data_IF_443475182096
#
_entry.id   IF_443475182096
#
_cell.length_a   1.000
_cell.length_b   1.000
_cell.length_c   1.000
_cell.angle_alpha   90.00
_cell.angle_beta   90.00
_cell.angle_gamma   90.00
#
_symmetry.space_group_name_H-M   'P 1'
#
loop_
_entity.id
_entity.type
_entity.pdbx_description
1 polymer ?
2 non-polymer ?
3 non-polymer ?
4 non-polymer ?
5 water ?
#
# COMPACT_ATOMS: atom_id res chain seq x y z
N UNK A 15 4.91 32.29 -19.59
CA UNK A 15 4.06 31.19 -20.04
C UNK A 15 4.81 29.87 -20.34
N UNK A 16 4.07 28.76 -20.19
CA UNK A 16 4.52 27.42 -20.53
C UNK A 16 3.40 26.78 -21.33
N UNK A 17 3.59 26.70 -22.65
CA UNK A 17 2.60 26.11 -23.56
C UNK A 17 3.06 24.76 -24.10
N UNK A 18 3.97 24.07 -23.41
CA UNK A 18 4.49 22.81 -23.91
C UNK A 18 3.39 21.74 -23.99
N UNK A 19 2.62 21.58 -22.92
CA UNK A 19 1.74 20.42 -22.86
C UNK A 19 0.42 20.64 -23.59
N UNK A 20 -0.11 21.87 -23.58
CA UNK A 20 -1.31 22.20 -24.35
C UNK A 20 -1.06 21.98 -25.84
N UNK A 22 0.42 19.21 -28.98
CA UNK A 22 0.51 17.75 -28.91
C UNK A 22 -0.90 17.13 -28.88
N UNK A 23 -1.26 16.44 -29.95
CA UNK A 23 -2.57 15.82 -30.06
C UNK A 23 -2.49 14.31 -30.18
N UNK A 24 -1.31 13.73 -29.92
CA UNK A 24 -1.16 12.29 -29.88
C UNK A 24 -0.54 11.92 -28.53
N UNK A 25 -1.07 10.88 -27.93
CA UNK A 25 -0.61 10.41 -26.64
C UNK A 25 -1.83 9.91 -25.89
N UNK A 26 -1.61 8.93 -25.02
CA UNK A 26 -2.65 8.35 -24.18
C UNK A 26 -2.08 8.21 -22.78
N UNK A 27 -2.91 8.41 -21.78
CA UNK A 27 -2.45 8.60 -20.41
C UNK A 27 -3.32 7.74 -19.50
N UNK A 28 -2.70 6.98 -18.60
CA UNK A 28 -3.44 6.08 -17.73
C UNK A 28 -3.03 6.30 -16.28
N UNK A 29 -3.98 6.16 -15.37
CA UNK A 29 -3.64 6.13 -13.95
C UNK A 29 -3.16 4.73 -13.61
N UNK A 30 -2.05 4.65 -12.88
CA UNK A 30 -1.58 3.38 -12.32
C UNK A 30 -1.70 3.47 -10.82
N UNK A 31 -2.44 2.54 -10.22
CA UNK A 31 -2.58 2.44 -8.77
C UNK A 31 -1.82 1.21 -8.29
N UNK A 32 -1.03 1.36 -7.23
CA UNK A 32 -0.30 0.24 -6.66
C UNK A 32 -0.62 0.14 -5.18
N UNK A 33 -0.85 -1.08 -4.68
CA UNK A 33 -0.97 -1.26 -3.25
C UNK A 33 0.37 -1.22 -2.53
N UNK A 34 1.48 -1.38 -3.28
CA UNK A 34 2.79 -1.69 -2.71
C UNK A 34 3.80 -0.61 -3.02
N UNK A 35 4.42 -0.07 -1.97
CA UNK A 35 5.57 0.80 -2.16
C UNK A 35 6.78 0.03 -2.64
N UNK A 36 6.88 -1.27 -2.31
CA UNK A 36 7.96 -2.09 -2.84
C UNK A 36 7.87 -2.20 -4.37
N UNK A 37 6.66 -2.40 -4.91
CA UNK A 37 6.54 -2.49 -6.36
C UNK A 37 6.97 -1.17 -7.02
N UNK A 38 6.61 -0.03 -6.42
CA UNK A 38 7.05 1.27 -6.96
C UNK A 38 8.57 1.34 -6.99
N UNK A 39 9.24 1.00 -5.87
CA UNK A 39 10.70 1.05 -5.85
C UNK A 39 11.32 0.11 -6.88
N UNK A 40 10.74 -1.08 -7.05
CA UNK A 40 11.28 -2.02 -8.02
C UNK A 40 11.11 -1.51 -9.44
N UNK A 41 9.99 -0.83 -9.69
CA UNK A 41 9.73 -0.26 -11.01
C UNK A 41 10.74 0.82 -11.36
N UNK A 42 11.02 1.71 -10.42
CA UNK A 42 11.99 2.77 -10.66
C UNK A 42 13.38 2.17 -10.87
N UNK A 43 13.71 1.13 -10.10
CA UNK A 43 15.04 0.53 -10.16
C UNK A 43 15.29 -0.16 -11.49
N UNK A 44 14.32 -0.93 -11.98
CA UNK A 44 14.53 -1.77 -13.15
C UNK A 44 13.74 -1.33 -14.37
N UNK A 45 12.98 -0.25 -14.28
CA UNK A 45 12.21 0.28 -15.41
C UNK A 45 11.31 -0.79 -16.04
N UNK A 46 10.51 -1.44 -15.18
CA UNK A 46 9.53 -2.44 -15.60
C UNK A 46 8.27 -2.25 -14.75
N UNK A 47 7.16 -2.78 -15.24
CA UNK A 47 5.89 -2.76 -14.52
C UNK A 47 5.08 -3.97 -14.92
N UNK A 48 4.06 -4.26 -14.12
CA UNK A 48 3.07 -5.29 -14.42
C UNK A 48 1.76 -4.85 -13.77
N UNK A 49 0.66 -5.03 -14.47
CA UNK A 49 -0.66 -4.72 -13.94
C UNK A 49 -1.44 -6.02 -13.78
N UNK A 50 -2.74 -5.89 -13.51
CA UNK A 50 -3.60 -7.07 -13.53
C UNK A 50 -3.71 -7.59 -14.94
N UNK A 51 -4.41 -8.71 -15.10
CA UNK A 51 -4.63 -9.24 -16.45
C UNK A 51 -5.39 -8.23 -17.32
N UNK A 52 -6.53 -7.72 -16.83
CA UNK A 52 -7.28 -6.78 -17.65
C UNK A 52 -6.56 -5.45 -17.80
N UNK A 53 -5.83 -5.01 -16.77
CA UNK A 53 -5.02 -3.80 -16.90
C UNK A 53 -3.95 -3.95 -17.95
N UNK A 54 -3.22 -5.06 -17.91
CA UNK A 54 -2.22 -5.35 -18.93
C UNK A 54 -2.80 -5.31 -20.34
N UNK A 55 -3.94 -5.97 -20.54
CA UNK A 55 -4.59 -5.97 -21.85
C UNK A 55 -4.90 -4.55 -22.32
N UNK A 56 -5.42 -3.72 -21.42
CA UNK A 56 -5.78 -2.36 -21.79
C UNK A 56 -4.55 -1.56 -22.18
N UNK A 57 -3.49 -1.63 -21.36
CA UNK A 57 -2.27 -0.91 -21.67
C UNK A 57 -1.65 -1.42 -22.96
N UNK A 58 -1.65 -2.75 -23.14
CA UNK A 58 -1.05 -3.34 -24.32
C UNK A 58 -1.76 -2.87 -25.59
N UNK A 59 -3.10 -2.82 -25.55
CA UNK A 59 -3.85 -2.34 -26.71
C UNK A 59 -3.49 -0.90 -27.04
N UNK A 60 -3.39 -0.04 -26.02
CA UNK A 60 -3.05 1.36 -26.25
C UNK A 60 -1.64 1.51 -26.79
N UNK A 61 -0.67 0.79 -26.22
CA UNK A 61 0.71 0.91 -26.69
C UNK A 61 0.82 0.51 -28.16
N UNK A 62 0.18 -0.60 -28.52
CA UNK A 62 0.35 -1.12 -29.88
C UNK A 62 -0.40 -0.25 -30.88
N UNK A 63 -1.61 0.21 -30.54
CA UNK A 63 -2.35 1.10 -31.42
C UNK A 63 -1.64 2.44 -31.62
N UNK A 64 -0.74 2.80 -30.71
CA UNK A 64 -0.02 4.06 -30.85
C UNK A 64 1.02 3.98 -31.97
N UNK A 65 1.69 2.84 -32.10
CA UNK A 65 2.68 2.62 -33.16
C UNK A 65 3.74 3.72 -33.18
N UNK A 66 4.23 4.07 -32.00
CA UNK A 66 5.29 5.05 -31.87
C UNK A 66 4.93 6.46 -32.28
N UNK A 67 3.67 6.73 -32.62
CA UNK A 67 3.23 8.07 -33.01
C UNK A 67 3.10 9.03 -31.85
N UNK A 68 3.14 8.52 -30.62
CA UNK A 68 3.01 9.35 -29.43
C UNK A 68 3.27 8.52 -28.19
N UNK A 69 3.41 9.16 -27.04
CA UNK A 69 3.71 8.39 -25.82
C UNK A 69 2.45 7.86 -25.15
N UNK A 70 2.62 6.74 -24.46
CA UNK A 70 1.65 6.27 -23.47
C UNK A 70 2.22 6.63 -22.10
N UNK A 71 1.58 7.53 -21.38
CA UNK A 71 2.07 7.99 -20.09
C UNK A 71 1.33 7.26 -18.97
N UNK A 72 2.05 7.02 -17.88
CA UNK A 72 1.55 6.31 -16.71
C UNK A 72 1.73 7.24 -15.51
N UNK A 73 0.64 7.58 -14.86
CA UNK A 73 0.66 8.44 -13.68
C UNK A 73 0.48 7.55 -12.46
N UNK A 74 1.51 7.44 -11.62
CA UNK A 74 1.58 6.44 -10.55
C UNK A 74 1.14 6.99 -9.21
N UNK A 75 0.36 6.21 -8.46
CA UNK A 75 -0.05 6.59 -7.12
C UNK A 75 -0.24 5.34 -6.29
N UNK A 76 0.30 5.34 -5.07
CA UNK A 76 0.11 4.23 -4.14
C UNK A 76 -1.25 4.39 -3.46
N UNK A 77 -2.05 3.33 -3.50
CA UNK A 77 -3.38 3.36 -2.88
C UNK A 77 -3.31 3.83 -1.44
N UNK A 78 -4.11 4.84 -1.10
CA UNK A 78 -4.18 5.32 0.26
C UNK A 78 -3.12 6.32 0.65
N UNK A 79 -2.17 6.64 -0.24
CA UNK A 79 -1.04 7.47 0.16
C UNK A 79 -1.34 8.96 0.17
N UNK A 80 -2.37 9.40 -0.54
CA UNK A 80 -2.68 10.81 -0.62
C UNK A 80 -1.96 11.59 -1.70
N UNK A 81 -1.12 10.94 -2.51
CA UNK A 81 -0.32 11.66 -3.48
C UNK A 81 0.02 10.75 -4.66
N UNK A 82 0.22 11.37 -5.83
CA UNK A 82 0.90 10.70 -6.92
C UNK A 82 2.39 10.71 -6.63
N UNK A 83 3.09 9.70 -7.13
CA UNK A 83 4.50 9.56 -6.84
C UNK A 83 5.37 9.67 -8.07
N UNK A 84 4.79 9.82 -9.26
CA UNK A 84 5.61 10.12 -10.42
C UNK A 84 4.94 9.71 -11.73
N UNK A 85 5.75 9.74 -12.78
CA UNK A 85 5.30 9.59 -14.16
C UNK A 85 6.32 8.73 -14.91
N UNK A 86 5.81 7.79 -15.69
CA UNK A 86 6.64 6.92 -16.51
C UNK A 86 6.00 6.79 -17.88
N UNK A 87 6.82 6.52 -18.88
CA UNK A 87 6.32 6.21 -20.20
C UNK A 87 6.41 4.71 -20.42
N UNK A 88 5.35 4.14 -20.98
CA UNK A 88 5.38 2.76 -21.45
C UNK A 88 6.37 2.62 -22.60
N UNK A 89 7.20 1.57 -22.57
CA UNK A 89 8.28 1.44 -23.54
C UNK A 89 8.36 0.08 -24.22
N UNK A 90 7.35 -0.76 -24.07
CA UNK A 90 7.29 -2.03 -24.77
C UNK A 90 5.85 -2.51 -24.70
N UNK A 91 5.53 -3.45 -25.56
CA UNK A 91 4.32 -4.22 -25.38
C UNK A 91 4.45 -5.11 -24.14
N UNK A 92 3.34 -5.75 -23.79
CA UNK A 92 3.30 -6.65 -22.64
C UNK A 92 3.83 -8.02 -23.04
N UNK A 93 4.79 -8.53 -22.27
CA UNK A 93 5.22 -9.92 -22.35
C UNK A 93 4.44 -10.69 -21.29
N UNK A 94 3.58 -11.61 -21.71
CA UNK A 94 2.65 -12.19 -20.74
C UNK A 94 3.19 -13.43 -20.03
N UNK A 95 4.31 -14.00 -20.46
CA UNK A 95 4.82 -15.24 -19.87
C UNK A 95 6.23 -14.95 -19.36
N UNK A 96 6.34 -14.51 -18.12
CA UNK A 96 7.62 -14.16 -17.54
C UNK A 96 7.70 -14.79 -16.16
N UNK A 97 8.85 -14.63 -15.52
CA UNK A 97 9.06 -15.16 -14.18
C UNK A 97 7.97 -14.66 -13.24
N UNK A 98 7.33 -15.60 -12.55
CA UNK A 98 6.28 -15.25 -11.60
C UNK A 98 6.90 -14.82 -10.27
N UNK A 99 6.09 -14.17 -9.44
CA UNK A 99 6.51 -13.85 -8.08
C UNK A 99 7.51 -12.72 -7.90
N UNK A 100 7.75 -11.89 -8.91
CA UNK A 100 8.74 -10.82 -8.74
C UNK A 100 8.18 -9.58 -8.02
N UNK A 101 6.87 -9.44 -7.96
CA UNK A 101 6.23 -8.30 -7.31
C UNK A 101 5.77 -8.71 -5.90
N UNK A 102 5.23 -7.75 -5.14
CA UNK A 102 4.93 -8.02 -3.73
C UNK A 102 3.97 -9.21 -3.59
N UNK A 103 2.87 -9.18 -4.34
CA UNK A 103 1.98 -10.32 -4.40
C UNK A 103 2.18 -11.10 -5.70
N UNK A 104 2.06 -12.42 -5.58
CA UNK A 104 2.25 -13.32 -6.70
C UNK A 104 0.96 -13.43 -7.52
N UNK A 106 0.57 -11.61 -10.21
CA UNK A 106 0.89 -10.79 -11.37
C UNK A 106 1.50 -11.66 -12.49
N UNK A 107 0.88 -11.56 -13.67
CA UNK A 107 1.27 -12.33 -14.84
C UNK A 107 1.77 -11.35 -15.90
N UNK A 108 3.09 -11.24 -16.04
CA UNK A 108 3.67 -10.55 -17.17
C UNK A 108 4.59 -9.43 -16.77
N UNK A 109 5.02 -8.67 -17.77
CA UNK A 109 6.00 -7.62 -17.57
C UNK A 109 6.03 -6.74 -18.82
N UNK A 110 6.19 -5.44 -18.63
CA UNK A 110 6.53 -4.57 -19.75
C UNK A 110 7.52 -3.52 -19.27
N UNK A 111 8.22 -2.93 -20.25
CA UNK A 111 9.21 -1.91 -19.97
C UNK A 111 8.56 -0.55 -19.80
N UNK A 112 9.08 0.25 -18.87
CA UNK A 112 8.71 1.64 -18.72
C UNK A 112 10.01 2.44 -18.65
N UNK A 113 9.86 3.75 -18.75
CA UNK A 113 10.94 4.69 -18.46
C UNK A 113 10.37 5.71 -17.50
N UNK A 114 10.89 5.74 -16.27
CA UNK A 114 10.42 6.74 -15.32
C UNK A 114 10.91 8.13 -15.73
N UNK A 115 10.00 9.09 -15.66
CA UNK A 115 10.15 10.46 -16.16
C UNK A 115 10.30 11.44 -15.00
N UNK A 116 9.31 11.45 -14.10
CA UNK A 116 9.29 12.21 -12.85
C UNK A 116 9.21 11.22 -11.71
N UNK A 117 10.04 11.43 -10.70
CA UNK A 117 9.83 10.81 -9.41
C UNK A 117 9.71 11.98 -8.43
N UNK A 118 8.47 12.35 -8.10
CA UNK A 118 8.20 13.35 -7.08
C UNK A 118 6.79 13.14 -6.55
N UNK A 119 6.60 13.39 -5.26
CA UNK A 119 5.27 13.31 -4.67
C UNK A 119 4.49 14.56 -4.99
N UNK A 120 3.29 14.38 -5.54
CA UNK A 120 2.37 15.46 -5.82
C UNK A 120 1.09 15.22 -5.03
N UNK A 121 0.78 16.04 -4.04
CA UNK A 121 -0.39 15.78 -3.20
C UNK A 121 -1.66 15.78 -4.02
N UNK A 122 -2.62 14.94 -3.60
CA UNK A 122 -3.90 14.89 -4.29
C UNK A 122 -4.59 16.25 -4.30
N UNK A 123 -4.29 17.10 -3.31
CA UNK A 123 -4.88 18.44 -3.26
C UNK A 123 -4.53 19.25 -4.50
N UNK A 124 -3.36 19.01 -5.09
CA UNK A 124 -2.94 19.72 -6.28
C UNK A 124 -3.73 19.31 -7.52
N UNK A 125 -4.44 18.18 -7.46
CA UNK A 125 -5.03 17.57 -8.66
C UNK A 125 -6.53 17.28 -8.55
N UNK A 126 -7.11 17.31 -7.35
CA UNK A 126 -8.49 16.88 -7.15
C UNK A 126 -9.52 17.67 -7.96
N UNK A 127 -9.16 18.87 -8.42
CA UNK A 127 -10.10 19.70 -9.18
C UNK A 127 -10.29 19.17 -10.60
N UNK A 128 -9.30 18.49 -11.16
CA UNK A 128 -9.43 17.93 -12.50
C UNK A 128 -10.32 16.71 -12.42
N UNK A 129 -11.41 16.71 -13.19
CA UNK A 129 -12.36 15.61 -13.16
C UNK A 129 -12.37 14.93 -14.53
N UNK A 130 -12.74 13.64 -14.53
CA UNK A 130 -12.67 12.80 -15.72
C UNK A 130 -14.08 12.60 -16.28
N UNK A 131 -14.36 13.20 -17.43
CA UNK A 131 -15.68 13.07 -18.02
C UNK A 131 -15.99 11.62 -18.39
N UNK A 132 -14.97 10.79 -18.62
CA UNK A 132 -15.20 9.39 -18.96
C UNK A 132 -15.38 8.50 -17.73
N UNK A 133 -15.28 9.06 -16.52
CA UNK A 133 -15.44 8.34 -15.27
C UNK A 133 -16.39 9.11 -14.35
N UNK A 134 -17.57 9.46 -14.87
CA UNK A 134 -18.64 10.06 -14.09
C UNK A 134 -18.24 11.40 -13.48
N UNK A 135 -17.33 12.11 -14.15
CA UNK A 135 -16.80 13.38 -13.66
C UNK A 135 -16.18 13.28 -12.27
N UNK A 136 -15.74 12.08 -11.88
CA UNK A 136 -15.03 11.94 -10.62
C UNK A 136 -13.66 12.61 -10.69
N UNK A 137 -13.16 13.14 -9.57
CA UNK A 137 -11.80 13.68 -9.56
C UNK A 137 -10.81 12.64 -10.05
N UNK A 138 -9.82 13.10 -10.81
CA UNK A 138 -8.79 12.19 -11.32
C UNK A 138 -8.11 11.45 -10.16
N UNK A 139 -8.07 12.06 -8.98
CA UNK A 139 -7.50 11.50 -7.76
C UNK A 139 -8.36 10.39 -7.16
N UNK A 140 -9.52 10.09 -7.73
CA UNK A 140 -10.40 9.01 -7.29
C UNK A 140 -10.47 7.87 -8.29
N UNK A 141 -9.45 7.72 -9.10
CA UNK A 141 -9.42 6.75 -10.19
C UNK A 141 -8.95 5.39 -9.68
N UNK A 142 -9.40 4.33 -10.35
CA UNK A 142 -8.92 2.98 -10.14
C UNK A 142 -7.75 2.69 -11.09
N UNK A 143 -7.08 1.56 -10.83
CA UNK A 143 -5.92 1.15 -11.62
C UNK A 143 -6.25 1.03 -13.11
N UNK A 144 -5.40 1.64 -13.95
CA UNK A 144 -5.51 1.76 -15.42
C UNK A 144 -6.77 2.47 -15.90
N UNK A 145 -7.32 3.36 -15.07
CA UNK A 145 -8.25 4.37 -15.56
C UNK A 145 -7.57 5.22 -16.64
N UNK A 146 -8.16 5.28 -17.83
CA UNK A 146 -7.59 6.17 -18.86
C UNK A 146 -8.03 7.61 -18.62
N UNK A 147 -7.16 8.55 -18.97
CA UNK A 147 -7.38 9.98 -18.76
C UNK A 147 -7.55 10.63 -20.12
N UNK A 148 -8.66 11.34 -20.37
CA UNK A 148 -8.80 12.05 -21.65
C UNK A 148 -7.62 13.00 -21.85
N UNK A 149 -7.18 13.11 -23.10
CA UNK A 149 -5.91 13.82 -23.34
C UNK A 149 -5.97 15.26 -22.87
N UNK A 150 -7.11 15.94 -23.05
CA UNK A 150 -7.16 17.33 -22.64
C UNK A 150 -7.04 17.48 -21.12
N UNK A 151 -7.58 16.52 -20.36
CA UNK A 151 -7.39 16.52 -18.91
C UNK A 151 -5.97 16.10 -18.53
N UNK A 152 -5.42 15.12 -19.25
CA UNK A 152 -4.05 14.68 -19.02
C UNK A 152 -3.05 15.82 -19.16
N UNK A 153 -3.27 16.74 -20.12
CA UNK A 153 -2.35 17.86 -20.28
C UNK A 153 -2.36 18.73 -19.04
N UNK A 154 -3.53 18.88 -18.43
CA UNK A 154 -3.65 19.70 -17.20
C UNK A 154 -2.95 19.02 -16.03
N UNK A 155 -3.10 17.71 -15.91
CA UNK A 155 -2.44 16.94 -14.86
C UNK A 155 -0.92 17.00 -15.02
N UNK A 156 -0.43 16.74 -16.23
CA UNK A 156 1.00 16.77 -16.45
C UNK A 156 1.58 18.15 -16.14
N UNK A 157 0.85 19.21 -16.48
CA UNK A 157 1.36 20.55 -16.19
C UNK A 157 1.49 20.78 -14.69
N UNK A 158 0.49 20.37 -13.92
CA UNK A 158 0.55 20.56 -12.47
C UNK A 158 1.67 19.74 -11.85
N UNK A 159 1.88 18.50 -12.32
CA UNK A 159 2.93 17.66 -11.77
C UNK A 159 4.31 18.25 -12.08
N UNK A 160 4.52 18.68 -13.33
CA UNK A 160 5.83 19.18 -13.71
C UNK A 160 6.18 20.44 -12.94
N UNK A 161 5.18 21.20 -12.51
CA UNK A 161 5.42 22.49 -11.87
C UNK A 161 5.37 22.44 -10.34
N UNK A 162 4.99 21.32 -9.74
CA UNK A 162 4.89 21.28 -8.29
C UNK A 162 6.29 21.31 -7.65
N UNK A 163 6.41 21.99 -6.52
CA UNK A 163 7.72 22.16 -5.88
C UNK A 163 7.67 21.81 -4.39
N UNK B 16 -9.20 -23.40 22.99
CA UNK B 16 -8.29 -24.02 22.03
C UNK B 16 -6.91 -23.93 22.70
N UNK B 17 -5.86 -24.45 22.04
CA UNK B 17 -4.54 -24.46 22.65
C UNK B 17 -3.91 -23.08 22.75
N UNK B 18 -4.41 -22.10 22.02
CA UNK B 18 -3.71 -20.84 21.83
C UNK B 18 -4.47 -19.69 22.45
N UNK B 19 -3.73 -18.82 23.15
CA UNK B 19 -4.25 -17.55 23.66
C UNK B 19 -5.46 -17.74 24.57
N UNK B 20 -5.52 -18.89 25.24
CA UNK B 20 -6.56 -19.10 26.24
C UNK B 20 -6.30 -18.29 27.50
N UNK B 21 -5.03 -18.02 27.80
CA UNK B 21 -4.63 -17.24 28.98
C UNK B 21 -4.10 -15.89 28.48
N UNK B 22 -5.02 -14.94 28.34
CA UNK B 22 -4.76 -13.58 27.90
C UNK B 22 -5.78 -12.72 28.65
N UNK B 23 -5.59 -12.63 29.96
CA UNK B 23 -6.59 -11.96 30.81
C UNK B 23 -6.65 -10.47 30.52
N UNK B 24 -5.50 -9.82 30.51
CA UNK B 24 -5.40 -8.39 30.26
C UNK B 24 -4.80 -8.18 28.88
N UNK B 25 -4.44 -6.93 28.60
CA UNK B 25 -3.69 -6.68 27.40
C UNK B 25 -4.57 -6.20 26.27
N UNK B 26 -3.90 -5.85 25.19
CA UNK B 26 -4.47 -5.01 24.15
C UNK B 26 -3.88 -5.43 22.81
N UNK B 27 -4.67 -5.29 21.77
CA UNK B 27 -4.35 -5.85 20.46
C UNK B 27 -4.65 -4.81 19.41
N UNK B 28 -3.72 -4.63 18.46
CA UNK B 28 -3.84 -3.60 17.44
C UNK B 28 -3.57 -4.22 16.08
N UNK B 29 -4.28 -3.70 15.06
CA UNK B 29 -3.99 -4.01 13.67
C UNK B 29 -2.76 -3.21 13.23
N UNK B 30 -1.85 -3.87 12.51
CA UNK B 30 -0.74 -3.19 11.84
C UNK B 30 -0.89 -3.40 10.34
N UNK B 31 -0.89 -2.32 9.59
CA UNK B 31 -0.88 -2.41 8.14
C UNK B 31 0.50 -2.00 7.62
N UNK B 32 0.80 -2.37 6.38
CA UNK B 32 2.05 -1.94 5.77
C UNK B 32 1.91 -1.79 4.26
N UNK B 33 2.47 -0.70 3.74
CA UNK B 33 2.69 -0.49 2.31
C UNK B 33 3.83 -1.32 1.76
N UNK B 34 4.53 -2.07 2.61
CA UNK B 34 5.83 -2.66 2.23
C UNK B 34 5.98 -4.04 2.83
N UNK B 35 5.99 -5.06 1.97
CA UNK B 35 6.36 -6.40 2.41
C UNK B 35 7.81 -6.42 2.86
N UNK B 36 8.67 -5.63 2.22
CA UNK B 36 10.08 -5.56 2.63
C UNK B 36 10.21 -5.13 4.10
N UNK B 37 9.41 -4.13 4.52
CA UNK B 37 9.43 -3.69 5.91
C UNK B 37 9.04 -4.83 6.86
N UNK B 38 8.04 -5.64 6.47
CA UNK B 38 7.67 -6.79 7.29
C UNK B 38 8.83 -7.76 7.39
N UNK B 39 9.48 -8.05 6.25
CA UNK B 39 10.61 -8.97 6.29
C UNK B 39 11.68 -8.47 7.23
N UNK B 40 11.93 -7.16 7.24
CA UNK B 40 12.94 -6.60 8.12
C UNK B 40 12.50 -6.69 9.58
N UNK B 41 11.20 -6.43 9.84
CA UNK B 41 10.63 -6.61 11.17
C UNK B 41 10.84 -8.03 11.70
N UNK B 42 10.60 -9.03 10.84
CA UNK B 42 10.75 -10.44 11.25
C UNK B 42 12.22 -10.75 11.52
N UNK B 43 13.11 -10.24 10.66
CA UNK B 43 14.54 -10.49 10.81
C UNK B 43 15.08 -9.91 12.10
N UNK B 44 14.72 -8.66 12.41
CA UNK B 44 15.39 -7.93 13.48
C UNK B 44 14.51 -7.70 14.71
N UNK B 45 13.27 -8.20 14.72
CA UNK B 45 12.35 -8.01 15.84
C UNK B 45 12.23 -6.54 16.25
N UNK B 46 11.89 -5.69 15.27
CA UNK B 46 11.65 -4.27 15.47
C UNK B 46 10.53 -3.81 14.55
N UNK B 47 9.91 -2.69 14.91
CA UNK B 47 8.87 -2.10 14.07
C UNK B 47 8.81 -0.60 14.32
N UNK B 48 8.07 0.07 13.45
CA UNK B 48 7.88 1.51 13.49
C UNK B 48 6.56 1.81 12.79
N UNK B 49 5.75 2.72 13.35
CA UNK B 49 4.51 3.16 12.71
C UNK B 49 4.60 4.63 12.26
N UNK B 50 3.46 5.21 11.93
CA UNK B 50 3.35 6.66 11.77
C UNK B 50 3.60 7.34 13.11
N UNK B 51 3.68 8.67 13.10
CA UNK B 51 3.82 9.39 14.35
C UNK B 51 2.60 9.18 15.23
N UNK B 52 1.40 9.33 14.67
CA UNK B 52 0.21 9.09 15.48
C UNK B 52 0.08 7.62 15.88
N UNK B 53 0.49 6.69 15.02
CA UNK B 53 0.44 5.28 15.39
C UNK B 53 1.41 4.95 16.50
N UNK B 54 2.62 5.49 16.44
CA UNK B 54 3.62 5.23 17.47
C UNK B 54 3.13 5.68 18.83
N UNK B 55 2.53 6.87 18.88
CA UNK B 55 2.02 7.40 20.14
C UNK B 55 0.90 6.54 20.68
N UNK B 56 0.03 6.03 19.79
CA UNK B 56 -1.04 5.14 20.25
C UNK B 56 -0.49 3.85 20.85
N UNK B 57 0.44 3.20 20.16
CA UNK B 57 1.01 1.97 20.68
C UNK B 57 1.84 2.24 21.93
N UNK B 58 2.54 3.37 21.96
CA UNK B 58 3.36 3.74 23.11
C UNK B 58 2.49 3.90 24.36
N UNK B 59 1.39 4.65 24.22
CA UNK B 59 0.46 4.83 25.34
C UNK B 59 -0.09 3.51 25.86
N UNK B 60 -0.47 2.60 24.96
CA UNK B 60 -1.00 1.31 25.40
C UNK B 60 0.09 0.49 26.09
N UNK B 61 1.30 0.47 25.53
CA UNK B 61 2.38 -0.31 26.12
C UNK B 61 2.69 0.19 27.53
N UNK B 62 2.84 1.51 27.67
CA UNK B 62 3.21 2.07 28.97
C UNK B 62 2.08 1.93 29.99
N UNK B 63 0.82 2.06 29.55
CA UNK B 63 -0.30 1.85 30.47
C UNK B 63 -0.36 0.41 30.94
N UNK B 64 0.14 -0.52 30.12
CA UNK B 64 0.14 -1.92 30.49
C UNK B 64 1.06 -2.18 31.69
N UNK B 65 2.25 -1.58 31.69
CA UNK B 65 3.23 -1.74 32.77
C UNK B 65 3.52 -3.21 33.05
N UNK B 66 3.65 -4.01 31.99
CA UNK B 66 4.00 -5.41 32.12
C UNK B 66 2.91 -6.32 32.64
N UNK B 67 1.72 -5.80 32.93
CA UNK B 67 0.64 -6.62 33.47
C UNK B 67 -0.04 -7.51 32.43
N UNK B 68 0.26 -7.31 31.14
CA UNK B 68 -0.31 -8.14 30.10
C UNK B 68 0.33 -7.82 28.76
N UNK B 69 0.02 -8.60 27.73
CA UNK B 69 0.69 -8.42 26.43
C UNK B 69 -0.02 -7.43 25.52
N UNK B 70 0.78 -6.72 24.72
CA UNK B 70 0.25 -5.91 23.63
C UNK B 70 0.60 -6.66 22.35
N UNK B 71 -0.42 -7.17 21.65
CA UNK B 71 -0.22 -7.98 20.46
C UNK B 71 -0.48 -7.16 19.19
N UNK B 72 0.22 -7.51 18.12
CA UNK B 72 0.10 -6.80 16.86
C UNK B 72 -0.27 -7.79 15.76
N UNK B 73 -1.34 -7.49 15.05
CA UNK B 73 -1.87 -8.33 13.97
C UNK B 73 -1.49 -7.69 12.64
N UNK B 74 -0.54 -8.27 11.93
CA UNK B 74 0.09 -7.63 10.77
C UNK B 74 -0.65 -8.03 9.49
N UNK B 75 -0.82 -7.07 8.57
CA UNK B 75 -1.41 -7.36 7.27
C UNK B 75 -0.89 -6.35 6.23
N UNK B 76 -0.36 -6.87 5.13
CA UNK B 76 0.17 -6.01 4.06
C UNK B 76 -0.98 -5.47 3.23
N UNK B 77 -0.96 -4.16 2.96
CA UNK B 77 -2.05 -3.55 2.21
C UNK B 77 -2.21 -4.23 0.84
N UNK B 78 -3.45 -4.52 0.47
CA UNK B 78 -3.74 -5.15 -0.81
C UNK B 78 -3.43 -6.62 -0.90
N UNK B 79 -2.88 -7.24 0.15
CA UNK B 79 -2.49 -8.65 0.07
C UNK B 79 -3.68 -9.61 0.21
N UNK B 80 -4.80 -9.16 0.75
CA UNK B 80 -5.90 -10.09 1.00
C UNK B 80 -5.65 -11.09 2.10
N UNK B 81 -4.59 -10.94 2.88
CA UNK B 81 -4.33 -11.84 4.00
C UNK B 81 -3.59 -11.12 5.11
N UNK B 82 -3.74 -11.65 6.33
CA UNK B 82 -2.88 -11.28 7.44
C UNK B 82 -1.64 -12.15 7.37
N UNK B 83 -0.51 -11.62 7.83
CA UNK B 83 0.74 -12.34 7.64
C UNK B 83 1.39 -12.76 8.94
N UNK B 84 0.80 -12.42 10.09
CA UNK B 84 1.25 -13.01 11.33
C UNK B 84 0.96 -12.12 12.52
N UNK B 85 1.65 -12.42 13.61
CA UNK B 85 1.36 -11.87 14.93
C UNK B 85 2.67 -11.62 15.65
N UNK B 86 2.81 -10.44 16.25
CA UNK B 86 3.95 -10.13 17.09
C UNK B 86 3.47 -9.53 18.39
N UNK B 87 4.30 -9.63 19.41
CA UNK B 87 4.09 -8.93 20.67
C UNK B 87 5.01 -7.73 20.77
N UNK B 88 4.43 -6.60 21.15
CA UNK B 88 5.22 -5.40 21.44
C UNK B 88 6.09 -5.62 22.67
N UNK B 89 7.37 -5.25 22.57
CA UNK B 89 8.34 -5.62 23.60
C UNK B 89 9.12 -4.43 24.16
N UNK B 90 8.77 -3.22 23.82
CA UNK B 90 9.46 -2.06 24.39
C UNK B 90 8.63 -0.83 24.12
N UNK B 91 8.96 0.24 24.83
CA UNK B 91 8.36 1.52 24.55
C UNK B 91 8.94 2.07 23.24
N UNK B 92 8.36 3.16 22.78
CA UNK B 92 8.79 3.77 21.53
C UNK B 92 9.97 4.67 21.79
N UNK B 93 11.04 4.48 21.02
CA UNK B 93 12.15 5.41 20.97
C UNK B 93 11.97 6.28 19.73
N UNK B 94 11.77 7.59 19.92
CA UNK B 94 11.43 8.47 18.81
C UNK B 94 12.63 9.04 18.07
N UNK B 95 13.83 8.96 18.65
CA UNK B 95 15.03 9.54 18.03
C UNK B 95 15.98 8.40 17.69
N UNK B 96 15.88 7.92 16.46
CA UNK B 96 16.68 6.79 15.99
C UNK B 96 17.14 7.06 14.56
N UNK B 97 18.01 6.18 14.09
CA UNK B 97 18.61 6.33 12.76
C UNK B 97 17.54 6.47 11.69
N UNK B 98 17.68 7.50 10.86
CA UNK B 98 16.74 7.74 9.78
C UNK B 98 16.95 6.76 8.62
N UNK B 99 15.90 6.60 7.81
CA UNK B 99 15.99 5.87 6.57
C UNK B 99 16.31 4.39 6.66
N UNK B 100 15.94 3.72 7.76
CA UNK B 100 16.17 2.27 7.81
C UNK B 100 15.05 1.44 7.18
N UNK B 101 13.89 2.05 6.86
CA UNK B 101 12.73 1.33 6.32
C UNK B 101 12.51 1.70 4.85
N UNK B 102 11.40 1.21 4.28
CA UNK B 102 11.15 1.38 2.85
C UNK B 102 11.04 2.85 2.47
N UNK B 103 10.54 3.68 3.38
CA UNK B 103 10.44 5.12 3.18
C UNK B 103 10.98 5.84 4.41
N UNK B 104 11.46 7.07 4.19
CA UNK B 104 11.98 7.90 5.27
C UNK B 104 10.91 8.35 6.25
N UNK B 105 9.63 8.26 5.90
CA UNK B 105 8.58 8.71 6.82
C UNK B 105 8.38 7.80 8.02
N UNK B 106 8.95 6.59 8.04
CA UNK B 106 8.82 5.71 9.20
C UNK B 106 9.95 6.04 10.17
N UNK B 107 9.64 6.82 11.18
CA UNK B 107 10.62 7.38 12.10
C UNK B 107 10.44 6.80 13.49
N UNK B 108 11.54 6.40 14.12
CA UNK B 108 11.49 5.82 15.45
C UNK B 108 11.50 4.32 15.40
N UNK B 109 11.40 3.71 16.59
CA UNK B 109 11.57 2.27 16.64
C UNK B 109 11.07 1.79 17.99
N UNK B 110 10.49 0.59 17.98
CA UNK B 110 10.24 -0.17 19.20
C UNK B 110 10.49 -1.64 18.88
N UNK B 111 10.77 -2.40 19.94
CA UNK B 111 11.04 -3.82 19.82
C UNK B 111 9.74 -4.61 19.75
N UNK B 112 9.77 -5.72 19.00
CA UNK B 112 8.69 -6.68 18.97
C UNK B 112 9.29 -8.07 19.16
N UNK B 113 8.42 -9.04 19.35
CA UNK B 113 8.77 -10.46 19.28
C UNK B 113 7.72 -11.10 18.39
N UNK B 114 8.14 -11.56 17.21
CA UNK B 114 7.20 -12.24 16.34
C UNK B 114 6.87 -13.62 16.90
N UNK B 115 5.59 -13.98 16.83
CA UNK B 115 5.05 -15.20 17.41
C UNK B 115 4.63 -16.18 16.32
N UNK B 116 3.83 -15.72 15.36
CA UNK B 116 3.46 -16.48 14.17
C UNK B 116 3.88 -15.69 12.95
N UNK B 117 4.51 -16.35 11.99
CA UNK B 117 4.69 -15.85 10.64
C UNK B 117 3.96 -16.82 9.73
N UNK B 118 2.81 -16.39 9.19
CA UNK B 118 2.00 -17.28 8.36
C UNK B 118 0.91 -16.45 7.68
N UNK B 119 0.63 -16.76 6.43
CA UNK B 119 -0.44 -16.05 5.72
C UNK B 119 -1.78 -16.70 6.02
N UNK B 120 -2.73 -15.90 6.46
CA UNK B 120 -4.10 -16.33 6.71
C UNK B 120 -5.03 -15.51 5.83
N UNK B 121 -5.78 -16.13 4.92
CA UNK B 121 -6.68 -15.36 4.05
C UNK B 121 -7.71 -14.58 4.83
N UNK B 122 -8.01 -13.37 4.34
CA UNK B 122 -9.02 -12.55 4.99
C UNK B 122 -10.38 -13.21 5.02
N UNK B 123 -10.62 -14.18 4.14
CA UNK B 123 -11.87 -14.92 4.17
C UNK B 123 -12.10 -15.59 5.52
N UNK B 124 -11.03 -16.03 6.18
CA UNK B 124 -11.14 -16.70 7.46
C UNK B 124 -11.45 -15.74 8.60
N UNK B 125 -11.34 -14.44 8.36
CA UNK B 125 -11.43 -13.44 9.41
C UNK B 125 -12.49 -12.40 9.17
N UNK B 126 -13.07 -12.32 7.97
CA UNK B 126 -13.85 -11.14 7.65
C UNK B 126 -15.18 -11.11 8.40
N UNK B 127 -15.62 -12.23 8.97
CA UNK B 127 -16.86 -12.26 9.74
C UNK B 127 -16.73 -11.55 11.08
N UNK B 128 -15.52 -11.33 11.56
CA UNK B 128 -15.28 -10.70 12.86
C UNK B 128 -15.37 -9.19 12.72
N UNK B 129 -16.32 -8.57 13.41
CA UNK B 129 -16.59 -7.15 13.25
C UNK B 129 -16.19 -6.41 14.52
N UNK B 130 -15.74 -5.17 14.36
CA UNK B 130 -15.26 -4.36 15.47
C UNK B 130 -16.35 -3.41 15.92
N UNK B 131 -16.85 -3.60 17.15
CA UNK B 131 -17.90 -2.71 17.65
C UNK B 131 -17.38 -1.32 17.91
N UNK B 132 -16.06 -1.13 18.03
CA UNK B 132 -15.50 0.21 18.18
C UNK B 132 -15.17 0.86 16.83
N UNK B 133 -15.38 0.18 15.72
CA UNK B 133 -15.14 0.75 14.40
C UNK B 133 -16.37 0.60 13.51
N UNK B 134 -17.52 1.05 14.01
CA UNK B 134 -18.76 1.07 13.23
C UNK B 134 -19.17 -0.33 12.77
N UNK B 135 -18.75 -1.34 13.52
CA UNK B 135 -19.06 -2.73 13.24
C UNK B 135 -18.48 -3.20 11.90
N UNK B 136 -17.40 -2.56 11.42
CA UNK B 136 -16.77 -2.99 10.17
C UNK B 136 -15.97 -4.27 10.37
N UNK B 137 -15.83 -5.08 9.31
CA UNK B 137 -15.01 -6.28 9.43
C UNK B 137 -13.59 -5.95 9.88
N UNK B 138 -13.00 -6.85 10.68
CA UNK B 138 -11.66 -6.56 11.18
C UNK B 138 -10.68 -6.47 10.02
N UNK B 139 -10.98 -7.14 8.91
CA UNK B 139 -10.15 -7.14 7.71
C UNK B 139 -10.21 -5.82 6.94
N UNK B 140 -11.06 -4.88 7.35
CA UNK B 140 -11.09 -3.55 6.78
C UNK B 140 -10.46 -2.50 7.69
N UNK B 141 -9.60 -2.92 8.62
CA UNK B 141 -9.05 -1.99 9.59
C UNK B 141 -7.91 -1.19 8.99
N UNK B 142 -7.72 0.02 9.50
CA UNK B 142 -6.54 0.80 9.15
C UNK B 142 -5.42 0.55 10.17
N UNK B 143 -4.26 1.13 9.88
CA UNK B 143 -3.06 0.98 10.71
C UNK B 143 -3.30 1.48 12.13
N UNK B 144 -2.97 0.63 13.11
CA UNK B 144 -3.07 0.87 14.56
C UNK B 144 -4.51 1.01 15.05
N UNK B 145 -5.47 0.52 14.28
CA UNK B 145 -6.83 0.28 14.79
C UNK B 145 -6.79 -0.69 15.97
N UNK B 146 -7.34 -0.29 17.12
CA UNK B 146 -7.37 -1.19 18.27
C UNK B 146 -8.53 -2.17 18.15
N UNK B 147 -8.29 -3.42 18.55
CA UNK B 147 -9.29 -4.48 18.45
C UNK B 147 -9.88 -4.71 19.84
N UNK B 148 -11.19 -4.78 19.99
CA UNK B 148 -11.74 -5.21 21.29
C UNK B 148 -11.21 -6.59 21.65
N UNK B 149 -10.96 -6.79 22.96
CA UNK B 149 -10.19 -7.98 23.39
C UNK B 149 -10.91 -9.27 23.03
N UNK B 150 -12.25 -9.31 23.16
CA UNK B 150 -12.93 -10.56 22.80
C UNK B 150 -12.89 -10.81 21.30
N UNK B 151 -12.89 -9.77 20.46
CA UNK B 151 -12.69 -9.99 19.04
C UNK B 151 -11.24 -10.36 18.73
N UNK B 152 -10.30 -9.72 19.42
CA UNK B 152 -8.89 -10.03 19.20
C UNK B 152 -8.58 -11.48 19.53
N UNK B 153 -9.18 -11.99 20.61
CA UNK B 153 -8.93 -13.39 20.97
C UNK B 153 -9.40 -14.31 19.85
N UNK B 154 -10.53 -14.01 19.23
CA UNK B 154 -11.02 -14.82 18.11
C UNK B 154 -10.05 -14.77 16.93
N UNK B 155 -9.56 -13.58 16.59
CA UNK B 155 -8.60 -13.45 15.49
C UNK B 155 -7.32 -14.23 15.79
N UNK B 156 -6.74 -14.01 16.98
CA UNK B 156 -5.50 -14.68 17.36
C UNK B 156 -5.63 -16.19 17.30
N UNK B 157 -6.76 -16.73 17.79
CA UNK B 157 -6.94 -18.18 17.75
C UNK B 157 -7.06 -18.67 16.32
N UNK B 158 -7.75 -17.93 15.46
CA UNK B 158 -7.89 -18.38 14.09
C UNK B 158 -6.54 -18.40 13.41
N UNK B 159 -5.75 -17.34 13.60
CA UNK B 159 -4.42 -17.28 12.98
C UNK B 159 -3.53 -18.40 13.52
N UNK B 160 -3.53 -18.58 14.85
CA UNK B 160 -2.71 -19.61 15.47
C UNK B 160 -2.99 -21.00 14.90
N UNK B 161 -4.28 -21.33 14.69
CA UNK B 161 -4.67 -22.68 14.31
C UNK B 161 -4.85 -22.88 12.80
N UNK B 162 -4.79 -21.83 11.99
CA UNK B 162 -4.98 -21.99 10.55
C UNK B 162 -3.92 -22.90 9.97
N UNK B 163 -4.34 -23.80 9.08
CA UNK B 163 -3.40 -24.64 8.36
C UNK B 163 -3.59 -24.48 6.86
X LIG C 1 -5.45 7.67 -2.54
X LIG C 1 -5.85 7.65 -1.12
X LIG C 1 -5.56 6.31 -3.08
X LIG C 1 -6.32 8.55 -3.31
X LIG C 1 -4.09 8.18 -2.66
X LIG D 1 -15.11 19.37 -18.55
X LIG D 1 -14.86 18.80 -17.23
X LIG D 1 -16.55 19.34 -18.77
X LIG D 1 -14.42 18.59 -19.59
X LIG D 1 -14.62 20.75 -18.61
X LIG E 1 -7.58 -0.06 -7.65
X LIG E 1 -8.58 -0.80 -6.89
X LIG E 1 -6.26 -0.64 -7.36
X LIG E 1 -7.89 -0.18 -9.07
X LIG E 1 -7.55 1.35 -7.23
X LIG F 1 1.48 -3.82 -7.87
X LIG F 1 3.19 -5.02 -9.92
X LIG F 1 1.08 -3.87 -9.13
X LIG F 1 -0.24 -3.44 -9.43
X LIG F 1 -1.04 -3.03 -8.37
X LIG F 1 -2.29 -2.69 -8.95
X LIG F 1 0.68 -3.44 -6.86
X LIG F 1 1.96 -4.31 -10.20
X LIG F 1 -2.24 -2.89 -10.26
X LIG F 1 -0.98 -3.34 -10.56
X LIG F 1 -0.58 -3.06 -7.08
X LIG F 1 -3.76 -2.03 -7.88
X LIG G 1 19.47 -6.40 5.61
X LIG G 1 18.15 -6.49 4.98
X LIG G 1 19.91 -7.74 5.99
X LIG G 1 19.36 -5.56 6.80
X LIG G 1 20.43 -5.79 4.69
X LIG H 1 6.13 0.57 6.72
X LIG H 1 8.09 0.57 8.93
X LIG H 1 5.76 0.85 7.97
X LIG H 1 4.41 1.17 8.22
X LIG H 1 3.54 1.18 7.14
X LIG H 1 2.28 1.53 7.72
X LIG H 1 5.26 0.60 5.70
X LIG H 1 6.67 0.83 9.10
X LIG H 1 2.42 1.73 9.02
X LIG H 1 3.70 1.48 9.33
X LIG H 1 3.98 0.91 5.89
X LIG H 1 0.64 1.74 6.72
X LIG I 1 -5.19 -4.72 3.08
X LIG I 1 -6.06 -3.71 2.64
X LIG I 1 -5.88 -6.11 2.96
X LIG I 1 -7.19 -6.11 3.44
X LIG I 1 -5.83 -6.44 1.52
X LIG I 1 -7.09 -6.21 1.03
X LIG J 1 9.40 9.44 1.59
X LIG J 1 9.23 9.18 2.95
X LIG J 1 10.08 8.20 1.01
X LIG J 1 9.67 7.89 -0.27
X LIG J 1 11.59 8.46 1.11
X LIG J 1 12.21 7.41 0.41
X LIG K 1 1.63 11.17 11.58
X LIG K 1 0.85 10.39 12.42
X LIG K 1 1.41 10.57 10.19
X LIG K 1 0.40 11.24 9.51
X LIG K 1 2.79 10.63 9.52
X LIG K 1 3.72 10.30 10.53
#
# INVERSE_FOLDING_TARGET
MGSSYHHHHHHSSGENLYFQHMKHGRVFIIKSYSEDDIHRSIKYNIWCSTEHGNKRLDAAYRSMNGKGPVYLLFSVNGSGHFCGVAEMKSAVDYNTCAGVWSQDKWKGRFDVRWIFVKDVPNSQLRHIRLENNENKPVTNSRDTQEVPLEKAKQVLKIIASYKHTTS
MGSSYHHHHHHSSGENLYFQHMKHGRVFIIKSYSEDDIHRSIKYNIWCSTEHGNKRLDAAYRSMNGKGPVYLLFSVNGSGHFCGVAEMKSAVDYNTCAGVWSQDKWKGRFDVRWIFVKDVPNSQLRHIRLENNENKPVTNSRDTQEVPLEKAKQVLKIIASYKHTTS
SO4 S O1 O2 O3 O4
SO4 S O1 O2 O3 O4
SO4 S O1 O2 O3 O4
IFZ N12 C01 C03 C04 C05 C06 C11 N02 N08 N09 N10 BR07
SO4 S O1 O2 O3 O4
IFZ N12 C01 C03 C04 C05 C06 C11 N02 N08 N09 N10 BR07
GOL C1 O1 C2 O2 C3 O3
GOL C1 O1 C2 O2 C3 O3
GOL C1 O1 C2 O2 C3 O3
#
